data_IF_583629279747
#
_entry.id   IF_583629279747
#
_cell.length_a   1.000
_cell.length_b   1.000
_cell.length_c   1.000
_cell.angle_alpha   90.00
_cell.angle_beta   90.00
_cell.angle_gamma   90.00
#
_symmetry.space_group_name_H-M   'P 1'
#
loop_
_entity.id
_entity.type
_entity.pdbx_description
1 polymer ?
#
# COMPACT_ATOMS: atom_id res chain seq x y z
N UNK A 1 41.33 -32.81 -16.72
CA UNK A 1 41.73 -31.58 -15.72
C UNK A 1 40.78 -31.13 -15.34
N UNK A 2 40.15 -29.79 -15.68
CA UNK A 2 39.15 -29.13 -15.00
C UNK A 2 38.07 -29.78 -14.60
N UNK A 3 37.33 -30.37 -15.30
CA UNK A 3 36.18 -31.35 -14.67
C UNK A 3 36.41 -32.39 -12.83
N UNK A 4 38.10 -32.51 -12.92
CA UNK A 4 38.12 -33.73 -11.66
C UNK A 4 38.72 -32.23 -10.65
N UNK A 5 39.21 -31.23 -10.93
CA UNK A 5 39.69 -30.45 -10.30
C UNK A 5 38.40 -29.68 -9.61
N UNK A 6 36.99 -29.75 -10.35
CA UNK A 6 35.75 -28.96 -9.77
C UNK A 6 35.45 -29.68 -8.65
N UNK A 7 35.50 -31.65 -8.73
CA UNK A 7 34.80 -32.01 -8.18
C UNK A 7 35.42 -32.24 -6.93
N UNK A 8 37.39 -32.20 -6.85
CA UNK A 8 37.66 -32.18 -5.60
C UNK A 8 37.53 -30.73 -4.66
N UNK A 9 37.16 -29.73 -5.60
CA UNK A 9 36.87 -28.52 -4.71
C UNK A 9 35.86 -28.62 -3.53
N UNK A 10 34.84 -29.65 -4.74
CA UNK A 10 33.15 -29.39 -3.63
C UNK A 10 33.58 -30.28 -3.03
N UNK A 11 33.79 -31.38 -2.44
CA UNK A 11 34.65 -32.53 -2.03
C UNK A 11 34.55 -31.93 -0.76
N UNK A 12 36.34 -31.16 -1.07
CA UNK A 12 36.56 -30.24 0.18
C UNK A 12 36.09 -29.63 0.94
N UNK A 13 35.32 -28.75 0.13
CA UNK A 13 34.08 -28.15 1.18
C UNK A 13 32.90 -29.14 1.87
N UNK A 14 32.56 -29.82 0.83
CA UNK A 14 31.63 -31.39 1.74
C UNK A 14 32.01 -31.59 3.00
N UNK A 15 33.11 -32.12 2.75
CA UNK A 15 33.71 -32.42 4.08
C UNK A 15 34.36 -31.60 5.31
N UNK A 16 34.78 -29.96 5.06
CA UNK A 16 35.06 -29.18 5.78
C UNK A 16 33.51 -28.60 6.52
N UNK A 17 32.56 -28.61 5.41
CA UNK A 17 31.02 -28.14 6.38
C UNK A 17 30.73 -29.40 7.34
N UNK A 18 31.34 -30.52 7.44
CA UNK A 18 30.90 -31.54 8.06
C UNK A 18 32.03 -31.23 9.48
N UNK A 19 32.68 -30.59 9.70
CA UNK A 19 34.06 -30.76 10.99
C UNK A 19 33.31 -29.23 11.68
N UNK A 20 32.90 -29.60 12.89
CA UNK A 20 32.48 -28.25 13.61
C UNK A 20 33.28 -27.00 14.32
N UNK A 21 34.64 -27.16 14.59
CA UNK A 21 35.64 -26.73 15.08
C UNK A 21 36.19 -24.98 14.43
N UNK A 22 35.70 -25.58 12.75
CA UNK A 22 36.71 -24.24 11.98
C UNK A 22 36.06 -23.35 10.85
N UNK A 23 35.19 -22.71 11.92
CA UNK A 23 34.29 -21.63 11.21
C UNK A 23 35.20 -20.89 10.15
N UNK A 24 36.34 -20.58 10.05
CA UNK A 24 37.33 -19.80 8.93
C UNK A 24 37.64 -21.14 7.94
N UNK A 25 37.66 -21.86 8.20
CA UNK A 25 37.86 -22.96 7.65
C UNK A 25 36.68 -23.21 6.45
N UNK A 26 35.58 -23.51 6.53
CA UNK A 26 33.93 -23.91 6.26
C UNK A 26 33.94 -22.72 5.39
N UNK A 27 34.22 -21.35 6.35
CA UNK A 27 33.47 -20.58 5.28
C UNK A 27 34.53 -20.09 3.94
N UNK A 28 36.02 -20.49 4.51
CA UNK A 28 37.01 -20.48 3.19
C UNK A 28 36.86 -21.33 1.93
N UNK A 29 36.47 -22.70 2.51
CA UNK A 29 35.79 -23.83 1.73
C UNK A 29 34.50 -22.89 0.69
N UNK A 30 33.72 -22.91 1.07
CA UNK A 30 32.40 -21.95 0.46
C UNK A 30 32.88 -20.80 -0.68
N UNK A 31 34.11 -20.08 -0.28
CA UNK A 31 34.11 -19.22 -1.15
C UNK A 31 35.08 -20.02 -2.32
N UNK A 32 35.62 -20.91 -2.25
CA UNK A 32 37.04 -22.06 -2.84
C UNK A 32 35.79 -22.90 -4.10
N UNK A 33 34.76 -22.70 -3.38
CA UNK A 33 33.80 -24.25 -4.21
C UNK A 33 33.24 -23.06 -5.03
N UNK A 34 32.64 -21.79 -4.95
CA UNK A 34 31.43 -20.56 -5.90
C UNK A 34 32.69 -20.37 -6.65
N UNK A 35 34.08 -20.25 -6.72
CA UNK A 35 34.93 -20.51 -7.77
C UNK A 35 34.68 -21.35 -9.19
N UNK A 36 34.31 -22.55 -8.58
CA UNK A 36 33.32 -23.98 -9.74
C UNK A 36 31.67 -23.72 -10.13
N UNK A 37 31.42 -22.15 -10.36
CA UNK A 37 30.13 -21.88 -11.20
C UNK A 37 28.86 -22.56 -10.66
N UNK A 38 27.58 -23.20 -11.56
CA UNK A 38 27.09 -23.35 -10.99
C UNK A 38 27.10 -24.93 -10.26
N UNK A 39 28.74 -25.59 -10.27
CA UNK A 39 28.88 -26.68 -9.51
C UNK A 39 28.20 -26.88 -8.18
N UNK A 40 29.20 -25.05 -7.89
CA UNK A 40 29.21 -25.09 -6.20
C UNK A 40 27.61 -24.88 -5.32
N UNK A 41 26.52 -24.88 -6.34
CA UNK A 41 25.28 -24.94 -5.71
C UNK A 41 24.80 -25.92 -4.70
N UNK A 42 24.78 -27.26 -4.84
CA UNK A 42 24.53 -28.04 -3.99
C UNK A 42 24.99 -28.30 -2.42
N UNK A 43 27.14 -27.26 -2.60
CA UNK A 43 27.63 -27.43 -0.98
C UNK A 43 27.46 -25.88 -0.53
N UNK A 44 26.49 -24.59 -1.46
CA UNK A 44 26.60 -23.42 -1.02
C UNK A 44 25.21 -23.62 -0.04
N UNK A 45 24.11 -24.37 -0.95
CA UNK A 45 22.82 -25.04 -0.46
C UNK A 45 23.57 -25.15 1.15
N UNK A 46 24.15 -26.80 1.08
CA UNK A 46 24.34 -27.31 2.50
C UNK A 46 25.19 -26.17 3.35
N UNK A 47 25.80 -25.00 3.18
CA UNK A 47 26.26 -24.14 3.87
C UNK A 47 25.13 -22.94 4.54
N UNK A 48 23.83 -23.11 3.95
CA UNK A 48 22.74 -22.16 4.39
C UNK A 48 22.66 -23.06 6.07
N UNK A 49 22.52 -24.37 6.37
CA UNK A 49 21.92 -24.85 7.27
C UNK A 49 23.06 -24.85 8.12
N UNK A 50 24.08 -24.34 7.98
CA UNK A 50 25.48 -24.18 8.98
C UNK A 50 25.40 -23.68 10.64
N UNK A 51 25.66 -24.30 11.09
CA UNK A 51 25.50 -24.12 12.93
C UNK A 51 25.67 -22.51 12.88
N UNK A 52 26.60 -22.03 12.42
CA UNK A 52 27.42 -20.86 12.51
C UNK A 52 26.99 -20.08 11.81
N UNK A 53 26.44 -18.41 12.07
CA UNK A 53 25.55 -17.91 11.04
C UNK A 53 26.51 -16.40 10.44
N UNK A 54 28.04 -16.93 10.86
CA UNK A 54 28.63 -16.95 9.79
C UNK A 54 29.03 -16.88 8.28
N UNK A 55 28.92 -18.48 8.43
CA UNK A 55 28.99 -19.46 7.17
C UNK A 55 27.68 -19.68 6.31
N UNK A 56 26.88 -19.44 6.99
CA UNK A 56 24.98 -19.08 6.37
C UNK A 56 25.08 -17.79 5.73
N UNK A 57 25.66 -16.93 5.93
CA UNK A 57 25.62 -15.78 5.37
C UNK A 57 26.67 -15.68 4.53
N UNK A 58 27.63 -16.60 4.47
CA UNK A 58 28.25 -16.32 3.72
C UNK A 58 27.78 -16.91 2.40
N UNK A 59 27.35 -18.42 2.70
CA UNK A 59 26.82 -19.56 1.39
C UNK A 59 25.68 -18.38 0.87
N UNK A 60 24.82 -17.74 1.46
CA UNK A 60 23.65 -17.02 0.80
C UNK A 60 24.21 -15.59 -0.29
N UNK A 61 25.28 -15.05 0.54
CA UNK A 61 25.98 -14.29 -0.97
C UNK A 61 26.70 -14.67 -1.71
N UNK A 62 27.37 -16.22 -1.53
CA UNK A 62 27.56 -16.24 -3.07
C UNK A 62 27.09 -17.14 -3.65
N UNK A 63 25.77 -17.64 -3.21
CA UNK A 63 24.54 -17.89 -4.11
C UNK A 63 23.78 -16.75 -4.40
N UNK A 64 23.95 -15.73 -3.95
CA UNK A 64 23.39 -14.49 -4.51
C UNK A 64 24.10 -14.08 -5.89
N UNK A 65 25.43 -13.75 -5.80
CA UNK A 65 26.48 -13.59 -6.87
C UNK A 65 26.47 -14.36 -7.91
N UNK A 66 25.58 -15.60 -8.25
CA UNK A 66 26.26 -16.14 -9.69
C UNK A 66 24.92 -16.00 -10.24
N UNK A 67 25.94 -16.55 -11.41
CA UNK A 67 25.22 -16.18 -12.56
C UNK A 67 25.40 -17.66 -13.17
N UNK A 68 24.13 -18.29 -14.15
CA UNK A 68 22.79 -17.85 -14.04
C UNK A 68 22.34 -18.14 -12.98
N UNK A 69 21.02 -17.40 -12.33
CA UNK A 69 20.82 -17.46 -10.98
C UNK A 69 20.15 -18.70 -10.69
N UNK A 70 20.76 -18.90 -8.97
CA UNK A 70 20.24 -20.40 -8.85
C UNK A 70 18.90 -20.15 -8.09
N UNK A 71 17.91 -19.69 -8.55
CA UNK A 71 16.51 -19.58 -7.70
C UNK A 71 16.05 -20.54 -6.90
N UNK A 72 15.98 -21.74 -7.38
CA UNK A 72 15.25 -22.75 -6.15
C UNK A 72 16.34 -23.07 -5.02
N UNK A 73 17.76 -22.49 -5.26
CA UNK A 73 18.88 -22.50 -4.36
C UNK A 73 18.49 -21.29 -3.08
N UNK A 74 18.04 -19.76 -4.09
CA UNK A 74 17.72 -18.82 -2.94
C UNK A 74 16.57 -18.41 -2.28
N UNK A 75 15.29 -19.35 -3.02
CA UNK A 75 14.58 -19.79 -2.56
C UNK A 75 13.98 -20.51 -1.07
N UNK A 76 15.20 -21.63 -0.93
CA UNK A 76 15.49 -22.20 0.01
C UNK A 76 15.75 -21.46 1.22
N UNK A 77 16.89 -19.90 1.05
CA UNK A 77 17.65 -19.22 1.98
C UNK A 77 16.48 -18.27 2.51
N UNK A 78 15.19 -18.30 1.72
CA UNK A 78 13.81 -17.31 2.02
C UNK A 78 13.40 -17.88 3.49
N UNK A 79 13.55 -18.63 4.19
CA UNK A 79 13.17 -20.00 5.12
C UNK A 79 13.80 -19.79 6.31
N UNK A 80 15.00 -19.13 6.15
CA UNK A 80 16.52 -19.71 6.35
C UNK A 80 15.95 -18.69 8.40
N UNK A 81 16.58 -19.37 9.32
CA UNK A 81 16.59 -18.53 10.72
C UNK A 81 17.01 -17.33 11.11
N UNK A 82 18.54 -17.37 9.97
CA UNK A 82 19.11 -16.15 10.23
C UNK A 82 18.60 -15.05 8.61
N UNK A 83 18.07 -13.87 9.62
CA UNK A 83 17.42 -12.70 8.66
C UNK A 83 18.16 -12.31 7.80
N UNK A 84 18.85 -11.82 7.60
CA UNK A 84 20.06 -11.58 6.93
C UNK A 84 20.51 -12.04 5.83
N UNK A 85 20.26 -13.94 5.65
CA UNK A 85 20.15 -15.10 5.14
C UNK A 85 18.82 -14.56 3.95
N UNK A 86 17.87 -14.52 4.68
CA UNK A 86 16.61 -14.25 4.27
C UNK A 86 16.32 -13.12 3.69
N UNK A 87 16.99 -12.21 4.06
CA UNK A 87 16.67 -10.38 3.30
C UNK A 87 17.78 -10.73 1.61
N UNK A 88 19.01 -11.30 2.31
CA UNK A 88 19.98 -11.17 0.98
C UNK A 88 19.05 -11.84 -0.46
N UNK A 89 18.59 -13.17 0.06
CA UNK A 89 17.83 -14.25 -0.64
C UNK A 89 16.19 -13.35 -1.46
N UNK A 90 15.54 -12.66 -0.43
CA UNK A 90 14.49 -12.02 -0.82
C UNK A 90 14.59 -10.72 -2.06
N UNK A 91 15.95 -9.69 -1.12
CA UNK A 91 16.31 -9.05 -2.60
C UNK A 91 17.16 -9.29 -3.71
N UNK A 92 17.84 -10.63 -3.96
CA UNK A 92 18.07 -10.97 -4.93
C UNK A 92 16.99 -11.58 -5.95
N UNK A 93 15.80 -12.71 -5.35
CA UNK A 93 15.03 -13.30 -6.17
C UNK A 93 13.44 -12.07 -6.78
N UNK A 94 13.75 -10.91 -6.15
CA UNK A 94 12.91 -9.87 -6.26
C UNK A 94 13.47 -8.46 -7.60
N UNK A 95 14.56 -8.38 -7.30
CA UNK A 95 15.26 -7.41 -8.36
C UNK A 95 14.84 -7.84 -10.21
N UNK A 96 15.48 -9.11 -10.44
CA UNK A 96 15.29 -9.32 -11.79
C UNK A 96 14.03 -9.83 -12.46
N UNK A 97 13.38 -10.69 -11.13
CA UNK A 97 12.29 -11.53 -11.76
C UNK A 97 11.31 -11.09 -12.24
N UNK A 98 10.68 -9.87 -11.87
CA UNK A 98 9.36 -9.21 -12.14
C UNK A 98 8.44 -10.26 -11.43
N UNK A 99 7.62 -10.65 -12.54
CA UNK A 99 6.23 -11.53 -12.16
C UNK A 99 6.61 -12.76 -11.72
N UNK A 100 7.60 -13.29 -12.21
CA UNK A 100 8.48 -14.77 -11.66
C UNK A 100 9.03 -14.42 -10.37
N UNK A 101 9.00 -13.42 -9.49
CA UNK A 101 9.47 -13.08 -8.07
C UNK A 101 7.91 -13.79 -7.41
N UNK A 102 6.53 -13.35 -7.76
CA UNK A 102 5.32 -13.90 -6.87
C UNK A 102 5.51 -14.79 -5.91
N UNK A 103 5.49 -16.35 -6.15
CA UNK A 103 5.81 -17.30 -5.47
C UNK A 103 6.65 -16.65 -4.10
N UNK A 104 7.84 -15.98 -4.57
CA UNK A 104 9.06 -15.91 -3.53
C UNK A 104 8.20 -14.52 -2.62
N UNK A 105 8.01 -13.79 -3.34
CA UNK A 105 7.19 -12.21 -2.06
C UNK A 105 5.99 -13.38 -1.53
N UNK A 106 5.38 -14.14 -2.19
CA UNK A 106 3.94 -14.91 -1.45
C UNK A 106 4.47 -15.69 -0.02
N UNK A 107 5.65 -16.01 -0.42
CA UNK A 107 6.50 -16.63 0.62
C UNK A 107 7.15 -15.49 2.31
N UNK A 108 7.53 -14.75 1.41
CA UNK A 108 8.52 -13.44 1.94
C UNK A 108 6.87 -13.03 2.85
N UNK A 109 5.85 -12.61 2.56
CA UNK A 109 4.73 -12.26 3.22
C UNK A 109 4.50 -13.10 4.55
N UNK A 110 5.23 -14.26 4.76
CA UNK A 110 4.84 -14.73 6.01
C UNK A 110 5.93 -14.59 7.22
N UNK A 111 6.99 -13.93 6.58
CA UNK A 111 8.24 -13.78 7.43
C UNK A 111 8.08 -13.07 8.90
N UNK A 112 8.69 -14.12 9.72
CA UNK A 112 8.59 -13.04 10.83
C UNK A 112 8.88 -12.07 11.19
N UNK A 113 9.69 -11.07 10.65
CA UNK A 113 10.53 -9.91 10.52
C UNK A 113 9.62 -8.87 9.44
N UNK A 114 8.85 -7.93 10.07
CA UNK A 114 8.26 -7.10 9.78
C UNK A 114 8.75 -6.02 8.54
N UNK A 115 9.89 -5.82 8.36
CA UNK A 115 10.28 -5.43 7.27
C UNK A 115 10.63 -6.07 6.02
N UNK A 116 10.64 -7.51 6.24
CA UNK A 116 10.74 -8.28 5.02
C UNK A 116 9.40 -8.25 4.42
N UNK A 117 8.56 -8.70 5.48
CA UNK A 117 7.30 -8.36 4.75
C UNK A 117 6.63 -7.40 4.31
N UNK A 118 7.32 -6.40 4.51
CA UNK A 118 6.84 -4.99 4.00
C UNK A 118 7.65 -4.84 2.72
N UNK A 119 8.65 -5.34 2.67
CA UNK A 119 9.89 -4.96 1.36
C UNK A 119 8.54 -6.00 0.22
N UNK A 120 8.51 -7.12 0.99
CA UNK A 120 7.39 -7.96 -0.37
C UNK A 120 6.12 -7.28 -0.69
N UNK A 121 5.51 -6.97 0.14
CA UNK A 121 4.03 -5.92 -0.22
C UNK A 121 4.81 -4.42 -1.29
N UNK A 122 6.02 -4.18 -1.12
CA UNK A 122 6.24 -3.17 -2.15
C UNK A 122 6.53 -3.81 -2.99
N UNK A 123 7.09 -4.68 -2.95
CA UNK A 123 7.50 -5.44 -4.25
C UNK A 123 6.71 -5.77 -5.56
N UNK A 124 5.80 -6.64 -4.65
CA UNK A 124 4.58 -7.10 -5.25
C UNK A 124 3.29 -5.46 -5.78
N UNK A 125 3.14 -4.68 -4.79
CA UNK A 125 2.87 -3.42 -5.87
C UNK A 125 3.39 -3.06 -6.75
N UNK A 126 4.62 -3.02 -7.13
CA UNK A 126 5.56 -2.75 -7.81
C UNK A 126 5.30 -3.20 -9.45
N UNK A 127 4.84 -4.99 -9.34
CA UNK A 127 4.51 -5.35 -10.47
C UNK A 127 3.46 -5.26 -11.70
N UNK A 128 3.70 -4.95 -12.31
CA UNK A 128 2.51 -4.63 -13.74
C UNK A 128 2.65 -5.58 -14.63
N UNK A 129 1.55 -5.92 -15.49
CA UNK A 129 0.09 -5.55 -15.17
C UNK A 129 0.27 -6.43 -13.79
N UNK A 130 -0.78 -5.66 -12.95
CA UNK A 130 -1.53 -6.76 -11.82
C UNK A 130 -1.88 -7.95 -12.15
N UNK A 131 -1.53 -9.19 -11.59
CA UNK A 131 -2.35 -10.22 -11.42
C UNK A 131 -3.15 -10.46 -10.60
N UNK A 132 -4.52 -11.28 -10.66
CA UNK A 132 -5.27 -11.86 -9.54
C UNK A 132 -4.57 -12.32 -8.47
N UNK A 133 -3.70 -12.99 -8.84
CA UNK A 133 -2.50 -13.54 -7.68
C UNK A 133 -1.77 -12.58 -7.02
N UNK A 134 -1.24 -11.26 -7.40
CA UNK A 134 -0.63 -10.39 -7.04
C UNK A 134 -1.78 -9.29 -6.11
N UNK A 135 -3.27 -9.41 -6.82
CA UNK A 135 -4.00 -8.88 -5.92
C UNK A 135 -4.37 -9.90 -4.60
N UNK A 136 -4.64 -11.19 -4.64
CA UNK A 136 -4.70 -12.00 -4.12
C UNK A 136 -3.73 -11.76 -2.53
N UNK A 137 -2.33 -11.62 -2.79
CA UNK A 137 -1.19 -11.58 -2.07
C UNK A 137 -1.19 -10.43 -1.05
N UNK A 138 -1.36 -9.14 -2.13
CA UNK A 138 -1.91 -7.49 -1.57
C UNK A 138 -3.09 -7.86 -0.47
N UNK A 139 -4.00 -8.48 -0.80
CA UNK A 139 -5.17 -8.21 -0.15
C UNK A 139 -5.09 -9.34 1.42
N UNK A 140 -4.57 -10.29 1.58
CA UNK A 140 -3.94 -10.77 2.33
C UNK A 140 -3.04 -9.87 3.48
N UNK A 141 -2.14 -9.61 3.17
CA UNK A 141 -1.32 -8.70 3.46
C UNK A 141 -2.23 -7.47 4.44
N UNK A 142 -3.13 -6.92 4.14
CA UNK A 142 -3.66 -6.13 4.94
C UNK A 142 -4.01 -5.95 6.25
N UNK A 143 -3.97 -7.36 6.66
CA UNK A 143 -4.72 -7.99 7.69
C UNK A 143 -3.06 -8.39 8.93
N UNK A 144 -2.04 -7.69 8.48
CA UNK A 144 -0.84 -7.95 9.00
C UNK A 144 -1.51 -6.79 10.21
N UNK A 145 -0.25 -7.69 10.86
CA UNK A 145 -0.32 -7.46 12.81
C UNK A 145 0.78 -5.75 12.72
N UNK A 146 1.56 -5.65 11.69
CA UNK A 146 2.51 -4.32 11.59
C UNK A 146 1.69 -3.54 10.92
N UNK A 147 1.09 -2.46 11.16
CA UNK A 147 0.27 -1.15 10.95
C UNK A 147 0.87 -0.85 9.48
N UNK A 148 2.70 -0.97 9.69
CA UNK A 148 3.21 -0.24 8.42
C UNK A 148 3.15 -1.07 6.99
N UNK A 149 3.36 -2.43 7.26
CA UNK A 149 2.84 -4.02 6.06
C UNK A 149 1.35 -3.59 5.76
N UNK A 150 0.22 -3.52 6.67
CA UNK A 150 -1.22 -3.36 6.50
C UNK A 150 -1.30 -2.09 5.33
N UNK A 151 -1.14 -1.03 5.99
CA UNK A 151 -0.86 -0.06 5.27
C UNK A 151 -0.42 0.11 4.15
N UNK A 152 0.27 -0.32 3.78
CA UNK A 152 1.06 -0.25 2.27
C UNK A 152 0.61 -1.17 1.35
N UNK A 153 0.17 -2.30 1.94
CA UNK A 153 -0.83 -3.29 1.37
C UNK A 153 -2.23 -2.67 0.92
N UNK A 154 -2.93 -2.00 2.24
CA UNK A 154 -3.99 -1.50 1.79
C UNK A 154 -3.89 0.13 0.50
N UNK A 155 -3.09 1.05 0.78
CA UNK A 155 -2.65 1.87 -0.17
C UNK A 155 -2.12 1.16 -1.46
N UNK A 156 -1.86 -0.25 -1.66
CA UNK A 156 -1.27 -0.67 -2.89
C UNK A 156 -3.32 -0.77 -3.79
N UNK A 157 -3.59 -0.98 -3.65
CA UNK A 157 -5.05 -1.61 -3.21
C UNK A 157 -6.36 -0.79 -3.89
N UNK A 158 -5.63 0.50 -3.93
CA UNK A 158 -6.15 1.47 -4.43
C UNK A 158 -6.38 1.50 -5.59
N UNK A 159 -7.88 1.22 -6.48
CA UNK A 159 -8.62 1.31 -7.37
C UNK A 159 -9.23 2.21 -8.02
N UNK A 160 -9.09 3.71 -6.95
CA UNK A 160 -10.44 4.88 -7.50
C UNK A 160 -9.55 5.58 -8.12
N UNK A 161 -10.67 5.95 -9.53
CA UNK A 161 -9.89 6.81 -10.70
C UNK A 161 -10.88 7.46 -10.92
N UNK A 162 -10.82 8.55 -11.19
CA UNK A 162 -12.10 9.65 -11.88
C UNK A 162 -11.61 10.58 -13.19
N UNK A 163 -11.27 11.22 -13.97
CA UNK A 163 -11.19 11.62 -15.44
C UNK A 163 -12.66 12.93 -15.17
N UNK A 164 -12.58 13.73 -14.62
CA UNK A 164 -13.65 14.54 -14.79
C UNK A 164 -13.47 16.64 -15.10
N UNK A 165 -13.30 17.08 -15.92
CA UNK A 165 -13.32 18.46 -16.02
C UNK A 165 -14.56 19.27 -15.39
N UNK A 166 -14.48 20.04 -14.59
CA UNK A 166 -15.49 20.67 -14.21
C UNK A 166 -16.25 21.44 -15.41
N UNK A 167 -16.87 22.26 -14.72
CA UNK A 167 -18.23 22.94 -15.88
C UNK A 167 -17.24 24.23 -15.87
N UNK A 168 -16.54 24.65 -14.83
CA UNK A 168 -15.78 25.85 -14.63
C UNK A 168 -14.62 26.08 -15.41
N UNK A 169 -14.36 24.95 -15.58
CA UNK A 169 -12.67 24.68 -16.54
C UNK A 169 -12.90 23.81 -17.92
N UNK A 170 -14.17 23.60 -18.03
CA UNK A 170 -14.64 23.33 -19.56
C UNK A 170 -13.82 23.85 -20.21
N UNK A 171 -12.69 23.75 -21.64
CA UNK A 171 -12.60 24.77 -22.44
C UNK A 171 -13.21 25.26 -23.51
N UNK A 172 -14.56 23.61 -24.23
CA UNK A 172 -15.59 24.65 -24.60
C UNK A 172 -17.20 24.70 -24.46
N UNK A 173 -16.72 25.42 -23.19
CA UNK A 173 -17.66 25.63 -22.25
C UNK A 173 -17.75 27.57 -22.60
N UNK A 174 -18.73 27.87 -23.56
CA UNK A 174 -18.93 29.41 -23.83
C UNK A 174 -19.90 30.14 -23.42
N UNK A 175 -20.69 29.88 -22.06
CA UNK A 175 -21.64 30.51 -21.38
C UNK A 175 -21.11 31.09 -20.09
N UNK A 176 -21.58 31.92 -19.54
CA UNK A 176 -21.00 32.77 -18.46
C UNK A 176 -21.72 31.08 -16.99
N UNK A 177 -20.78 30.69 -15.96
CA UNK A 177 -21.21 29.77 -15.29
C UNK A 177 -21.56 30.51 -13.54
N UNK A 178 -22.85 30.43 -13.27
CA UNK A 178 -23.20 31.24 -12.13
C UNK A 178 -23.80 30.18 -10.97
N UNK A 179 -23.16 30.51 -9.71
CA UNK A 179 -23.83 29.71 -9.21
C UNK A 179 -25.31 30.07 -8.27
N UNK A 180 -26.21 29.33 -9.01
CA UNK A 180 -27.66 29.77 -8.67
C UNK A 180 -27.97 29.01 -7.04
N UNK A 181 -27.61 28.16 -6.47
CA UNK A 181 -28.08 27.94 -5.29
C UNK A 181 -26.64 27.18 -4.60
N UNK A 182 -26.37 27.74 -3.22
CA UNK A 182 -25.55 26.64 -2.33
C UNK A 182 -25.98 26.13 -1.04
N UNK A 183 -25.47 25.09 -0.93
CA UNK A 183 -26.42 24.08 -0.06
C UNK A 183 -25.12 23.79 1.03
N UNK A 184 -24.69 24.23 1.95
CA UNK A 184 -23.61 23.88 2.84
C UNK A 184 -23.53 22.73 3.44
N UNK A 185 -22.93 21.69 3.42
CA UNK A 185 -22.68 20.07 4.09
C UNK A 185 -22.99 20.80 5.89
N UNK A 186 -23.74 19.92 6.46
CA UNK A 186 -24.32 20.07 7.79
C UNK A 186 -23.10 19.85 8.32
N UNK A 187 -22.92 21.17 9.69
CA UNK A 187 -21.61 21.26 10.82
C UNK A 187 -21.67 19.71 11.60
N UNK A 188 -22.55 19.34 11.79
CA UNK A 188 -23.07 17.85 12.44
C UNK A 188 -23.61 16.50 12.16
N UNK A 189 -23.44 15.96 12.87
CA UNK A 189 -23.77 14.65 12.86
C UNK A 189 -23.07 13.50 11.80
N UNK A 190 -21.78 13.96 11.40
CA UNK A 190 -20.90 13.16 11.02
C UNK A 190 -20.14 12.10 11.66
N UNK A 191 -20.81 10.32 11.30
CA UNK A 191 -19.73 9.60 11.63
C UNK A 191 -18.61 9.56 11.36
N UNK A 192 -17.18 9.23 11.93
CA UNK A 192 -16.19 9.18 11.87
C UNK A 192 -15.41 7.94 12.66
N UNK A 193 -14.29 7.59 11.78
CA UNK A 193 -13.67 6.63 12.15
C UNK A 193 -11.95 6.86 11.91
N UNK A 194 -11.52 6.27 12.40
CA UNK A 194 -9.69 7.24 12.18
C UNK A 194 -9.65 5.14 11.43
N UNK A 195 -8.44 4.86 10.47
CA UNK A 195 -8.25 3.98 9.76
C UNK A 195 -6.85 3.39 9.67
N UNK A 196 -6.11 3.19 10.85
CA UNK A 196 -4.78 3.09 10.95
C UNK A 196 -4.24 1.66 9.73
N UNK A 197 -5.06 1.08 9.21
CA UNK A 197 -4.26 -0.07 8.47
C UNK A 197 -4.75 0.39 6.78
N UNK A 198 -5.60 2.19 6.65
CA UNK A 198 -5.58 2.94 5.12
C UNK A 198 -6.66 1.09 4.73
N UNK A 199 -7.28 0.66 5.15
CA UNK A 199 -8.40 0.00 4.82
C UNK A 199 -9.67 0.00 4.24
N UNK A 200 -10.27 1.24 5.01
CA UNK A 200 -11.52 1.32 5.08
C UNK A 200 -12.42 1.16 2.92
N UNK A 201 -10.84 1.68 1.89
CA UNK A 201 -11.97 1.87 0.56
C UNK A 201 -12.29 -0.02 0.27
N UNK A 202 -10.93 -0.79 0.86
CA UNK A 202 -11.21 -2.43 0.26
C UNK A 202 -12.28 -2.72 0.92
N UNK A 203 -12.63 -2.29 2.22
CA UNK A 203 -13.63 -2.80 3.07
C UNK A 203 -15.09 -2.21 2.85
N UNK A 204 -14.84 -1.48 1.52
CA UNK A 204 -16.10 -0.48 1.22
C UNK A 204 -17.11 0.70 2.09
N UNK A 205 -16.07 0.97 2.80
CA UNK A 205 -16.83 1.87 4.30
C UNK A 205 -17.29 2.71 3.35
N UNK A 206 -17.47 3.57 1.98
CA UNK A 206 -17.85 3.75 1.68
C UNK A 206 -19.33 3.74 0.85
N UNK A 207 -19.87 2.36 0.82
CA UNK A 207 -20.68 1.74 0.48
C UNK A 207 -22.04 2.29 1.40
N UNK A 208 -23.47 2.44 0.12
CA UNK A 208 -24.49 3.05 0.84
C UNK A 208 -25.37 2.15 2.14
N UNK A 209 -25.02 1.03 2.24
CA UNK A 209 -25.13 0.10 2.86
C UNK A 209 -24.06 -0.58 4.58
N UNK A 210 -23.58 0.13 4.20
CA UNK A 210 -22.23 0.03 5.15
C UNK A 210 -22.84 0.39 6.36
N UNK A 211 -23.10 -0.44 7.65
CA UNK A 211 -23.01 0.31 9.15
C UNK A 211 -21.92 0.77 10.07
N UNK A 212 -22.55 1.99 10.00
CA UNK A 212 -21.29 2.99 10.87
C UNK A 212 -21.83 3.13 11.72
N UNK A 213 -23.05 2.47 12.60
CA UNK A 213 -23.53 2.84 14.11
C UNK A 213 -22.70 3.11 15.79
N UNK A 214 -21.75 2.14 15.14
CA UNK A 214 -20.45 2.07 15.89
C UNK A 214 -19.31 3.17 15.92
N UNK A 215 -19.62 4.20 14.68
CA UNK A 215 -18.66 5.20 14.31
C UNK A 215 -18.86 5.98 15.44
N UNK A 216 -18.05 7.04 16.12
CA UNK A 216 -17.73 8.04 16.67
C UNK A 216 -18.95 9.29 15.43
N UNK A 217 -19.79 10.42 17.09
CA UNK A 217 -20.00 11.39 16.11
C UNK A 217 -18.49 12.32 16.36
N UNK A 218 -18.78 13.31 15.01
CA UNK A 218 -17.83 14.44 15.23
C UNK A 218 -18.37 15.60 14.36
N UNK A 219 -18.38 16.53 14.97
CA UNK A 219 -18.41 18.01 14.19
C UNK A 219 -17.30 18.01 12.60
N UNK A 220 -17.73 18.66 11.44
CA UNK A 220 -16.76 19.12 10.46
C UNK A 220 -15.98 20.85 10.52
N UNK A 221 -15.93 21.48 10.22
CA UNK A 221 -15.13 23.01 10.59
C UNK A 221 -14.21 23.32 11.26
N UNK A 222 -13.66 22.10 11.94
CA UNK A 222 -12.97 21.91 12.80
C UNK A 222 -11.87 20.84 12.64
N UNK A 223 -10.40 20.91 13.25
CA UNK A 223 -9.79 19.86 13.14
C UNK A 223 -10.37 18.31 14.33
N UNK A 224 -9.89 17.17 13.79
CA UNK A 224 -10.40 16.04 14.48
C UNK A 224 -10.13 16.16 15.94
N UNK A 225 -9.23 16.66 16.10
CA UNK A 225 -8.24 16.93 17.88
C UNK A 225 -9.63 17.20 18.66
N UNK A 226 -10.29 18.38 17.96
CA UNK A 226 -10.80 19.32 18.80
C UNK A 226 -11.93 18.49 19.50
N UNK A 227 -12.35 17.30 18.43
CA UNK A 227 -13.11 15.98 19.43
C UNK A 227 -12.56 14.87 20.22
N UNK A 228 -11.25 15.41 21.10
CA UNK A 228 -10.35 14.62 21.59
C UNK A 228 -10.06 12.92 20.80
N UNK A 229 -9.80 13.00 19.81
CA UNK A 229 -9.16 12.21 18.74
C UNK A 229 -7.64 12.74 18.45
N UNK A 230 -7.01 12.39 18.91
CA UNK A 230 -5.35 12.12 18.87
C UNK A 230 -4.47 11.31 17.64
N UNK A 231 -5.06 11.87 16.72
CA UNK A 231 -4.44 10.85 15.95
C UNK A 231 -3.77 11.68 14.49
N UNK A 232 -3.02 10.84 13.47
CA UNK A 232 -2.11 11.41 12.17
C UNK A 232 -2.52 10.05 11.47
N UNK A 233 -3.22 10.04 10.33
CA UNK A 233 -3.15 9.39 9.15
C UNK A 233 -4.32 9.17 8.54
N UNK A 234 -4.82 8.13 8.19
CA UNK A 234 -6.23 8.18 7.22
C UNK A 234 -7.39 7.97 8.45
N UNK A 235 -8.49 8.65 8.07
CA UNK A 235 -9.90 8.80 8.63
C UNK A 235 -10.84 9.04 7.92
N UNK A 236 -12.40 8.49 8.23
CA UNK A 236 -13.11 8.43 7.41
C UNK A 236 -14.47 9.18 7.64
N UNK A 237 -14.91 9.81 7.28
CA UNK A 237 -16.31 10.52 7.48
C UNK A 237 -17.29 10.35 6.69
N UNK A 238 -18.58 9.80 7.60
CA UNK A 238 -19.97 10.00 6.92
C UNK A 238 -21.23 10.13 6.78
N UNK A 239 -22.07 10.74 6.35
CA UNK A 239 -22.92 11.36 6.56
C UNK A 239 -24.24 11.83 5.94
N UNK A 240 -25.22 11.39 6.14
CA UNK A 240 -26.47 11.56 5.07
C UNK A 240 -27.09 12.75 4.96
N UNK A 241 -27.32 13.53 3.97
CA UNK A 241 -27.94 14.66 4.00
C UNK A 241 -29.04 14.62 3.37
N UNK A 242 -30.31 15.40 3.20
CA UNK A 242 -31.47 15.71 1.99
C UNK A 242 -31.09 16.56 1.19
N UNK A 243 -31.61 16.55 0.20
CA UNK A 243 -31.32 17.52 -0.88
C UNK A 243 -32.70 17.69 -1.24
N UNK A 244 -33.05 19.46 -1.40
CA UNK A 244 -34.18 19.97 -2.07
C UNK A 244 -34.57 19.65 -3.17
N UNK A 245 -35.88 19.65 -3.86
CA UNK A 245 -36.56 19.31 -5.33
C UNK A 245 -35.04 20.02 -6.09
N UNK A 246 -35.51 19.33 -7.64
CA UNK A 246 -33.79 19.62 -8.51
C UNK A 246 -34.77 21.07 -8.79
N UNK A 247 -33.60 21.66 -9.25
CA UNK A 247 -33.51 23.05 -9.50
C UNK A 247 -32.88 23.04 -11.16
N UNK A 248 -33.33 23.81 -11.94
CA UNK A 248 -32.68 24.21 -12.68
C UNK A 248 -31.07 24.27 -12.76
N UNK A 249 -30.36 23.25 -13.34
CA UNK A 249 -29.16 23.17 -13.52
C UNK A 249 -28.01 22.58 -14.53
N UNK A 250 -26.64 23.51 -15.20
CA UNK A 250 -26.29 22.76 -15.82
C UNK A 250 -24.70 21.91 -15.01
N UNK A 251 -24.67 22.17 -13.69
CA UNK A 251 -24.04 21.14 -13.26
C UNK A 251 -23.86 21.06 -11.53
N UNK A 252 -23.59 20.61 -10.94
CA UNK A 252 -23.91 20.32 -9.73
C UNK A 252 -22.19 19.63 -9.12
N UNK A 253 -21.25 21.12 -8.17
CA UNK A 253 -20.01 20.66 -7.72
C UNK A 253 -20.47 20.34 -6.25
N UNK A 254 -19.68 19.61 -5.59
CA UNK A 254 -19.28 19.85 -4.05
C UNK A 254 -17.57 20.54 -3.88
N UNK A 255 -17.74 21.15 -2.77
CA UNK A 255 -16.51 22.08 -2.80
C UNK A 255 -16.16 22.16 -1.12
N UNK A 256 -14.76 22.15 -1.34
CA UNK A 256 -13.96 22.22 0.17
C UNK A 256 -13.56 23.16 0.29
N UNK A 257 -13.52 24.29 1.09
CA UNK A 257 -12.89 25.53 1.78
C UNK A 257 -11.45 25.28 2.01
N UNK A 258 -11.47 23.64 2.62
CA UNK A 258 -10.16 22.67 3.41
C UNK A 258 -10.44 21.71 3.72
N UNK A 259 -9.98 20.66 3.54
CA UNK A 259 -9.45 19.22 4.36
C UNK A 259 -8.00 19.38 4.25
N UNK A 260 -7.60 18.58 5.37
CA UNK A 260 -6.48 18.87 5.79
C UNK A 260 -5.75 17.30 4.36
N UNK A 261 -4.66 17.64 4.20
CA UNK A 261 -3.63 17.45 3.40
C UNK A 261 -4.13 17.14 1.75
N UNK A 262 -5.01 15.80 2.14
CA UNK A 262 -5.92 15.00 0.94
C UNK A 262 -6.85 14.59 1.40
N UNK A 263 -7.81 14.51 0.59
CA UNK A 263 -9.50 14.00 0.57
C UNK A 263 -10.08 13.26 -0.67
N UNK A 264 -10.15 11.40 -0.44
CA UNK A 264 -10.94 11.30 -1.64
C UNK A 264 -12.55 11.10 -1.00
N UNK A 265 -13.69 11.79 -1.92
CA UNK A 265 -14.90 11.77 -1.96
C UNK A 265 -15.84 10.67 -2.65
N UNK A 266 -16.91 10.12 -1.81
CA UNK A 266 -18.04 9.12 -2.63
C UNK A 266 -19.38 9.91 -2.59
N UNK A 267 -20.03 10.16 -3.40
CA UNK A 267 -21.83 10.09 -3.15
C UNK A 267 -22.19 9.22 -3.29
N UNK A 268 -23.16 8.26 -2.56
CA UNK A 268 -24.32 7.42 -2.74
C UNK A 268 -23.48 6.24 -3.33
N UNK A 269 -21.56 6.40 -2.75
CA UNK A 269 -21.12 4.74 -2.94
C UNK A 269 -20.59 5.07 -3.70
N UNK A 270 -20.67 6.15 -5.20
CA UNK A 270 -19.89 6.28 -6.16
C UNK A 270 -18.69 7.28 -5.87
N UNK A 271 -17.48 6.86 -6.27
CA UNK A 271 -16.40 7.75 -6.63
C UNK A 271 -16.83 9.02 -7.14
N UNK A 272 -16.58 10.22 -6.66
CA UNK A 272 -16.08 11.19 -7.52
C UNK A 272 -15.19 12.05 -7.29
N UNK A 273 -14.20 11.49 -6.83
CA UNK A 273 -12.69 12.16 -7.34
C UNK A 273 -12.18 12.48 -5.80
N UNK A 274 -11.03 13.36 -5.95
CA UNK A 274 -10.13 13.50 -5.15
C UNK A 274 -9.51 14.95 -5.33
N UNK A 275 -9.02 15.69 -4.10
CA UNK A 275 -7.68 16.51 -3.50
C UNK A 275 -6.38 15.45 -3.27
N UNK A 276 -5.37 15.20 -3.75
CA UNK A 276 -4.36 14.08 -3.29
C UNK A 276 -2.98 14.76 -3.74
N UNK A 277 -2.58 16.40 -3.52
CA UNK A 277 -1.73 17.04 -3.60
C UNK A 277 -0.69 17.20 -2.50
N UNK A 278 -0.46 16.66 -1.67
CA UNK A 278 -0.01 15.97 -0.56
C UNK A 278 -0.01 17.29 0.25
N UNK A 279 1.22 17.43 1.50
CA UNK A 279 1.16 17.80 2.81
C UNK A 279 0.58 19.83 2.43
N UNK A 280 1.41 20.18 1.28
CA UNK A 280 0.99 21.73 0.85
C UNK A 280 -0.64 21.89 0.69
N UNK A 281 -1.61 20.82 0.49
CA UNK A 281 -2.87 20.74 0.06
C UNK A 281 -3.58 21.37 1.51
N UNK A 282 -3.10 20.75 2.70
CA UNK A 282 -4.34 21.65 3.44
C UNK A 282 -5.19 22.76 3.62
N UNK A 283 -4.35 23.65 3.03
CA UNK A 283 -5.12 25.04 2.82
C UNK A 283 -5.63 25.55 1.35
N UNK A 284 -6.00 24.64 0.38
CA UNK A 284 -6.35 24.65 -0.66
C UNK A 284 -7.66 24.40 -0.60
N UNK A 285 -8.72 25.17 -1.53
CA UNK A 285 -9.76 25.07 -1.87
C UNK A 285 -9.98 23.99 -2.90
N UNK A 286 -10.55 22.86 -3.20
CA UNK A 286 -11.06 22.26 -4.34
C UNK A 286 -12.54 21.61 -4.89
N UNK A 287 -12.59 21.73 -5.69
CA UNK A 287 -14.26 21.21 -5.90
C UNK A 287 -14.06 19.87 -6.91
N UNK A 288 -15.15 18.98 -6.71
CA UNK A 288 -15.51 17.97 -7.40
C UNK A 288 -16.67 17.38 -8.54
N UNK A 289 -16.97 17.30 -9.73
CA UNK A 289 -18.56 17.21 -10.46
C UNK A 289 -18.97 16.01 -9.29
N UNK A 290 -20.88 16.59 -8.81
CA UNK A 290 -21.19 15.60 -8.25
C UNK A 290 -22.34 15.26 -8.90
N UNK A 291 -22.92 16.20 -10.84
CA UNK A 291 -24.00 15.92 -11.39
C UNK A 291 -24.63 14.92 -11.44
N UNK A 292 -24.19 13.36 -11.85
CA UNK A 292 -24.61 12.58 -12.27
C UNK A 292 -24.95 11.44 -10.95
N UNK A 293 -24.36 12.00 -9.67
CA UNK A 293 -24.44 11.23 -8.22
C UNK A 293 -25.47 11.54 -7.37
N UNK A 294 -25.54 13.01 -7.01
CA UNK A 294 -26.74 13.46 -6.37
C UNK A 294 -28.44 12.80 -6.56
N UNK A 295 -29.43 12.89 -5.36
CA UNK A 295 -30.10 12.65 -5.58
C UNK A 295 -31.61 13.56 -5.29
N UNK A 296 -32.12 14.00 -6.07
CA UNK A 296 -33.17 15.64 -5.83
C UNK A 296 -34.22 15.03 -5.30
N UNK A 297 -34.64 15.32 -4.44
CA UNK A 297 -35.86 16.02 -3.42
C UNK A 297 -35.33 14.42 -2.39
N UNK A 298 -34.47 13.63 -2.10
CA UNK A 298 -34.24 12.25 -1.67
C UNK A 298 -32.87 12.74 -0.90
N UNK A 299 -32.63 11.44 0.29
CA UNK A 299 -31.26 11.51 1.33
C UNK A 299 -29.80 11.07 0.32
N UNK A 300 -29.09 12.10 0.28
CA UNK A 300 -27.56 11.57 0.10
C UNK A 300 -26.61 10.85 0.98
N UNK A 301 -25.91 9.74 0.61
CA UNK A 301 -24.79 9.49 1.58
C UNK A 301 -23.50 10.07 1.20
N UNK A 302 -22.81 11.16 1.75
CA UNK A 302 -21.24 11.58 1.58
C UNK A 302 -21.04 11.25 2.27
N UNK A 303 -19.63 10.32 1.43
CA UNK A 303 -18.03 9.92 1.84
C UNK A 303 -17.22 10.41 1.62
N UNK A 304 -16.36 10.86 3.23
CA UNK A 304 -14.79 11.41 2.35
C UNK A 304 -13.79 10.99 3.26
N UNK A 305 -13.24 10.06 2.95
CA UNK A 305 -11.79 9.71 3.03
C UNK A 305 -10.73 11.12 3.36
N UNK A 306 -10.66 11.30 4.45
CA UNK A 306 -9.11 12.43 4.96
C UNK A 306 -8.16 11.65 4.74
N UNK A 307 -6.84 12.54 5.15
CA UNK A 307 -5.68 12.42 4.79
C UNK A 307 -4.99 13.36 5.68
N UNK A 308 -4.09 13.31 6.68
CA UNK A 308 -2.98 13.93 7.53
C UNK A 308 -1.68 13.07 7.81
N UNK A 309 -0.77 13.57 7.27
CA UNK A 309 0.34 13.07 7.68
C UNK A 309 1.45 13.98 9.11
N UNK A 310 1.13 14.64 9.26
CA UNK A 310 1.54 15.73 10.53
C UNK A 310 0.55 16.42 11.27
N UNK A 311 0.26 16.69 12.52
CA UNK A 311 -0.05 17.63 13.24
C UNK A 311 -1.66 17.54 13.00
N UNK A 312 -2.64 18.78 13.06
CA UNK A 312 -4.01 18.60 13.21
C UNK A 312 -4.71 18.13 11.94
N UNK A 313 -5.71 16.99 12.19
CA UNK A 313 -6.15 16.56 10.46
C UNK A 313 -7.78 17.02 10.65
N UNK A 314 -8.76 16.92 9.71
CA UNK A 314 -10.03 17.09 9.40
C UNK A 314 -10.92 17.83 8.36
N UNK A 315 -11.75 17.72 8.08
CA UNK A 315 -12.21 18.99 7.22
C UNK A 315 -12.47 19.89 8.21
N UNK A 316 -11.50 20.66 7.93
CA UNK A 316 -11.14 22.06 8.83
C UNK A 316 -11.91 23.66 8.53
N UNK A 317 -12.52 23.38 7.16
CA UNK A 317 -13.27 24.47 6.65
C UNK A 317 -14.81 24.06 6.22
N UNK A 318 -15.73 25.44 5.59
CA UNK A 318 -16.38 25.18 5.89
C UNK A 318 -16.73 24.34 4.34
N UNK A 319 -17.42 23.16 4.02
CA UNK A 319 -17.90 22.81 2.81
C UNK A 319 -19.47 23.07 2.45
N UNK A 320 -19.49 22.66 0.92
CA UNK A 320 -20.95 23.00 0.61
C UNK A 320 -21.28 22.75 -0.98
N UNK A 321 -22.35 22.14 -1.48
CA UNK A 321 -22.73 22.08 -3.00
C UNK A 321 -23.06 23.19 -3.27
N UNK A 322 -22.44 23.16 -4.36
CA UNK A 322 -22.74 24.36 -5.27
C UNK A 322 -23.47 23.84 -6.28
N UNK A 323 -24.63 24.48 -7.00
CA UNK A 323 -25.73 24.20 -8.06
C UNK A 323 -25.10 25.23 -8.99
N UNK A 324 -25.11 25.00 -10.55
CA UNK A 324 -24.75 25.81 -11.69
C UNK A 324 -25.66 25.52 -12.32
N UNK A 325 -25.67 27.15 -12.89
CA UNK A 325 -26.20 27.21 -14.39
C UNK A 325 -25.09 28.51 -15.39
#
# INVERSE_FOLDING_TARGET
MKLILALLVITTAQVALSTPQQILARRAALQKAAGTGTKAVPVLVKGLTDENMVVRRTAARLLARMVPMPNAALGKALVNEDALVRRFALDRLTTPLGPKAVPYLGTALGDPAPELRLAAVERLAAIKPRTKKVIELLTRARVDANTGVARAAGQSLWDFHRDVTLLRNRPDWDYEVRVVKTLPLPKEGWRFRTDPRAGGHVEKWFATGFDDAKWQQIAIEQAWQKAGVDYVGVSWYRRIMDLPAKPELNAVEIRFLGVDESAWVWINGVYVGAHDIGPMGYNKSFALDITKEVKWGAANQITIRAMSTKGNGGIWRPARIEVLK
#
